data_IF_464401826031
#
_entry.id   IF_464401826031
#
_cell.length_a   1.000
_cell.length_b   1.000
_cell.length_c   1.000
_cell.angle_alpha   90.00
_cell.angle_beta   90.00
_cell.angle_gamma   90.00
#
_symmetry.space_group_name_H-M   'P 1'
#
loop_
_entity.id
_entity.type
_entity.pdbx_description
1 polymer ?
#
# COMPACT_ATOMS: atom_id res chain seq x y z
N UNK A 1 34.10 -4.03 -10.86
CA UNK A 1 33.12 -4.16 -9.51
C UNK A 1 32.23 -3.15 -9.24
N UNK A 2 31.02 -3.08 -10.05
CA UNK A 2 29.73 -1.66 -9.56
C UNK A 2 29.60 -2.08 -8.09
N UNK A 3 29.76 -1.66 -7.33
CA UNK A 3 28.93 -1.29 -6.37
C UNK A 3 27.43 -1.07 -6.34
N UNK A 4 26.39 -2.07 -6.24
CA UNK A 4 25.38 -1.45 -6.37
C UNK A 4 24.76 -0.84 -4.95
N UNK A 5 24.76 0.68 -5.26
CA UNK A 5 24.04 2.16 -4.06
C UNK A 5 23.69 1.24 -3.64
N UNK A 6 23.85 1.57 -1.82
CA UNK A 6 22.45 0.83 -1.31
C UNK A 6 21.26 1.38 -1.52
N UNK A 7 20.36 0.66 -0.92
CA UNK A 7 18.94 1.38 -1.09
C UNK A 7 18.50 1.87 -0.14
N UNK A 8 17.81 3.22 -0.15
CA UNK A 8 17.08 4.29 0.38
C UNK A 8 16.05 3.97 1.25
N UNK A 9 15.65 3.71 2.29
CA UNK A 9 14.40 2.85 2.30
C UNK A 9 13.33 4.09 3.50
N UNK A 10 12.23 4.61 3.34
CA UNK A 10 11.82 5.34 4.37
C UNK A 10 10.55 4.27 4.59
N UNK A 11 10.57 3.91 6.15
CA UNK A 11 9.29 3.37 6.43
C UNK A 11 8.56 4.04 7.38
N UNK A 12 7.32 3.69 7.26
CA UNK A 12 6.68 4.31 8.10
C UNK A 12 5.04 3.15 8.84
N UNK A 13 5.56 3.29 10.07
CA UNK A 13 5.00 1.69 10.85
C UNK A 13 3.59 2.61 11.57
N UNK A 14 3.32 3.70 11.48
CA UNK A 14 2.47 4.44 12.20
C UNK A 14 0.93 3.77 12.40
N UNK A 15 0.98 2.94 10.98
CA UNK A 15 -0.78 2.75 11.26
C UNK A 15 -0.75 1.78 12.04
N UNK A 16 0.56 1.13 13.24
CA UNK A 16 0.61 -0.35 13.86
C UNK A 16 0.13 0.39 15.65
N UNK A 17 -0.60 -0.25 16.50
CA UNK A 17 -1.02 0.00 17.48
C UNK A 17 0.28 0.29 18.05
N UNK A 18 0.83 1.11 19.86
CA UNK A 18 1.61 1.56 19.81
C UNK A 18 3.34 0.74 20.34
N UNK A 19 2.76 -0.77 21.22
CA UNK A 19 3.90 -1.33 21.57
C UNK A 19 4.19 -2.41 19.78
N UNK A 20 3.61 -2.42 18.78
CA UNK A 20 3.93 -2.70 17.64
C UNK A 20 4.68 -2.10 16.86
N UNK A 21 4.53 -0.56 16.84
CA UNK A 21 5.20 0.54 16.10
C UNK A 21 6.34 0.74 16.60
N UNK A 22 6.82 0.94 18.01
CA UNK A 22 7.68 0.65 18.42
C UNK A 22 8.84 -0.28 18.01
N UNK A 23 8.58 -1.59 17.66
CA UNK A 23 9.39 -2.65 17.54
C UNK A 23 9.50 -3.05 15.95
N UNK A 24 8.92 -2.20 15.38
CA UNK A 24 8.52 -2.19 13.46
C UNK A 24 9.99 -1.82 13.23
N UNK A 25 10.83 -0.96 13.33
CA UNK A 25 12.52 -1.50 12.64
C UNK A 25 12.95 -2.22 12.59
N UNK A 26 12.78 -2.86 13.90
CA UNK A 26 13.81 -4.05 14.32
C UNK A 26 13.31 -5.10 13.40
N UNK A 27 11.51 -5.38 13.32
CA UNK A 27 10.93 -6.51 12.83
C UNK A 27 11.34 -6.06 11.25
N UNK A 28 11.55 -4.66 10.30
CA UNK A 28 11.75 -4.37 9.31
C UNK A 28 12.98 -4.97 8.76
N UNK A 29 14.40 -4.73 9.64
CA UNK A 29 15.40 -4.75 9.51
C UNK A 29 16.14 -6.57 9.57
N UNK A 30 14.97 -6.77 10.26
CA UNK A 30 15.37 -8.30 10.19
C UNK A 30 14.78 -9.45 9.19
N UNK A 31 13.89 -8.79 8.62
CA UNK A 31 13.34 -9.45 7.60
C UNK A 31 14.07 -8.96 5.94
N UNK A 32 14.40 -7.53 6.14
CA UNK A 32 15.34 -7.06 5.25
C UNK A 32 16.90 -7.89 5.16
N UNK A 33 17.02 -8.05 6.03
CA UNK A 33 18.72 -8.74 6.61
C UNK A 33 18.30 -10.49 5.47
N UNK A 34 17.19 -10.91 5.75
CA UNK A 34 17.44 -12.28 5.66
C UNK A 34 17.35 -12.20 3.53
N UNK A 35 17.12 -11.08 3.20
CA UNK A 35 16.95 -10.91 2.05
C UNK A 35 17.94 -10.73 1.04
N UNK A 36 19.35 -10.67 2.26
CA UNK A 36 20.83 -10.18 1.53
C UNK A 36 21.30 -9.35 0.84
N UNK A 37 20.60 -8.37 1.07
CA UNK A 37 20.46 -6.55 0.34
C UNK A 37 21.15 -5.51 1.40
N UNK A 38 22.34 -4.74 0.25
CA UNK A 38 22.46 -3.21 1.23
C UNK A 38 21.59 -2.41 1.04
N UNK A 39 21.27 -1.73 2.10
CA UNK A 39 20.33 -1.09 2.32
C UNK A 39 20.20 0.23 3.40
N UNK A 40 19.71 1.23 3.37
CA UNK A 40 19.61 2.33 4.40
C UNK A 40 18.46 2.55 4.88
N UNK A 41 18.17 1.77 5.99
CA UNK A 41 16.60 2.27 6.55
C UNK A 41 16.56 3.18 7.59
N UNK A 42 15.64 4.18 7.07
CA UNK A 42 15.10 5.72 8.04
C UNK A 42 13.36 4.95 8.57
N UNK A 43 13.39 5.27 9.80
CA UNK A 43 11.85 4.47 10.36
C UNK A 43 11.16 5.81 10.68
N UNK A 44 9.94 6.28 10.01
CA UNK A 44 9.26 7.63 10.79
C UNK A 44 7.97 6.93 11.46
N UNK A 45 8.57 6.81 12.75
CA UNK A 45 7.54 6.48 13.73
C UNK A 45 6.28 7.28 13.98
N UNK A 46 6.13 8.42 13.42
CA UNK A 46 5.07 9.60 12.77
C UNK A 46 5.89 10.28 11.80
N UNK A 47 4.73 11.29 11.39
CA UNK A 47 5.26 12.35 10.31
C UNK A 47 5.49 13.71 11.38
N UNK A 48 4.79 13.80 12.24
CA UNK A 48 4.74 15.18 13.20
C UNK A 48 6.28 15.80 12.57
N UNK A 49 7.65 15.07 13.07
CA UNK A 49 8.77 15.46 12.96
C UNK A 49 9.21 15.45 11.77
N UNK A 50 8.41 15.36 10.34
CA UNK A 50 8.94 15.29 8.85
C UNK A 50 8.61 16.57 8.13
N UNK A 51 9.14 17.09 7.81
CA UNK A 51 8.70 18.16 6.27
C UNK A 51 8.53 16.89 5.40
N UNK A 52 7.13 17.47 4.81
CA UNK A 52 7.25 16.29 3.18
C UNK A 52 8.26 16.28 1.99
N UNK A 53 9.12 17.28 2.18
CA UNK A 53 10.21 17.61 1.46
C UNK A 53 11.70 16.78 1.63
N UNK A 54 11.19 16.28 2.76
CA UNK A 54 12.22 15.25 3.17
C UNK A 54 12.05 13.75 2.34
N UNK A 55 10.71 13.56 1.77
CA UNK A 55 10.42 12.24 1.47
C UNK A 55 10.68 12.79 -0.34
N UNK A 56 11.95 12.67 -0.55
CA UNK A 56 12.53 13.29 -2.15
C UNK A 56 13.20 12.31 -3.13
N UNK A 57 12.92 11.43 -4.58
CA UNK A 57 13.17 11.04 -5.20
C UNK A 57 15.10 10.64 -5.40
N UNK A 58 15.40 11.77 -5.40
CA UNK A 58 16.78 11.81 -4.76
C UNK A 58 17.23 11.37 -3.89
N UNK A 59 16.84 11.45 -3.21
CA UNK A 59 17.26 11.36 -1.35
C UNK A 59 17.14 10.04 -0.82
N UNK A 60 15.32 9.22 -1.37
CA UNK A 60 14.81 8.08 -1.22
C UNK A 60 14.51 7.33 -2.11
N UNK A 61 14.87 6.17 -1.83
CA UNK A 61 14.47 4.99 -3.09
C UNK A 61 12.93 4.30 -3.31
N UNK A 62 12.70 4.26 -2.09
CA UNK A 62 11.55 3.50 -1.56
C UNK A 62 11.10 4.15 -0.33
N UNK A 63 9.58 4.18 -0.56
CA UNK A 63 8.49 4.40 0.56
C UNK A 63 8.25 2.85 0.58
N UNK A 64 8.16 2.36 2.19
CA UNK A 64 7.60 1.35 2.21
C UNK A 64 6.33 1.71 3.19
N UNK A 65 5.29 1.51 3.23
CA UNK A 65 4.00 1.55 4.27
C UNK A 65 3.80 0.35 5.06
N UNK A 66 3.52 0.62 5.86
CA UNK A 66 3.37 -0.62 6.48
C UNK A 66 1.74 -1.06 7.35
N UNK A 67 1.26 -2.45 7.78
CA UNK A 67 -0.03 -2.55 7.63
C UNK A 67 -0.47 -2.06 9.30
N UNK A 68 -1.47 -2.11 9.33
CA UNK A 68 -2.56 -1.36 10.99
C UNK A 68 -3.39 -1.03 10.37
N UNK A 69 -4.32 0.00 11.02
CA UNK A 69 -5.30 0.77 10.93
C UNK A 69 -5.36 1.78 9.52
N UNK A 70 -6.46 1.53 8.85
CA UNK A 70 -6.10 2.43 7.64
C UNK A 70 -6.64 3.81 8.03
N UNK A 71 -7.43 3.95 8.98
CA UNK A 71 -7.79 5.54 9.01
C UNK A 71 -6.96 6.45 9.40
N UNK A 72 -6.20 5.83 10.57
CA UNK A 72 -5.25 6.53 11.36
C UNK A 72 -4.08 6.57 10.76
N UNK A 73 -3.65 5.82 9.26
CA UNK A 73 -3.01 5.94 8.65
C UNK A 73 -3.22 6.93 8.00
N UNK A 74 -4.42 7.48 6.83
CA UNK A 74 -4.55 8.73 6.15
C UNK A 74 -5.03 9.35 6.89
N UNK A 75 -5.14 9.47 7.90
CA UNK A 75 -5.45 10.73 8.81
C UNK A 75 -3.83 11.37 9.04
N UNK A 76 -2.89 10.81 9.72
CA UNK A 76 -1.47 11.10 10.05
C UNK A 76 -1.06 11.42 8.16
N UNK A 77 -1.20 11.04 7.41
CA UNK A 77 -0.81 11.62 5.92
C UNK A 77 -1.15 12.97 5.38
N UNK A 78 -2.37 12.70 5.74
CA UNK A 78 -3.36 13.92 5.46
C UNK A 78 -2.86 15.20 6.44
N UNK A 79 -3.00 15.02 7.58
CA UNK A 79 -2.80 15.73 8.41
C UNK A 79 -1.19 16.24 8.29
N UNK A 80 -0.77 16.16 7.98
CA UNK A 80 0.95 15.87 7.45
C UNK A 80 1.50 16.79 6.58
N UNK A 81 0.23 16.68 4.89
CA UNK A 81 0.69 17.49 3.85
C UNK A 81 1.16 16.13 3.24
N UNK A 82 1.08 14.82 3.62
CA UNK A 82 2.18 14.18 2.56
C UNK A 82 1.35 13.14 1.61
N UNK A 83 -0.03 13.33 1.42
CA UNK A 83 -0.69 13.16 0.05
C UNK A 83 0.01 13.39 -1.45
N UNK A 84 -0.08 14.44 -1.63
CA UNK A 84 0.77 15.50 -2.67
C UNK A 84 2.03 15.06 -3.08
N UNK A 85 2.71 15.36 -1.37
CA UNK A 85 4.46 14.47 -1.83
C UNK A 85 4.71 13.04 -2.27
N UNK A 86 3.76 12.17 -1.69
CA UNK A 86 4.09 10.74 -1.96
C UNK A 86 3.88 10.92 -3.31
N UNK A 87 2.69 11.34 -3.74
CA UNK A 87 2.61 11.42 -5.33
C UNK A 87 3.52 12.10 -6.53
N UNK A 88 4.35 13.09 -5.92
CA UNK A 88 5.30 13.57 -6.35
C UNK A 88 6.63 12.64 -6.25
N UNK A 89 6.71 12.27 -5.16
CA UNK A 89 7.78 10.96 -5.08
C UNK A 89 8.18 9.53 -5.74
N UNK A 90 6.20 9.39 -6.47
CA UNK A 90 6.36 8.39 -7.23
C UNK A 90 6.30 8.80 -8.72
N UNK A 91 5.63 9.69 -9.37
CA UNK A 91 6.02 10.74 -10.36
C UNK A 91 7.62 10.90 -10.91
N UNK A 92 7.97 11.29 -10.07
CA UNK A 92 9.66 11.58 -10.05
C UNK A 92 10.47 10.13 -9.41
N UNK A 93 10.20 9.35 -10.00
CA UNK A 93 11.03 7.37 -10.07
C UNK A 93 10.92 7.11 -8.16
N UNK A 94 10.48 6.81 -7.42
CA UNK A 94 10.30 6.63 -6.16
C UNK A 94 9.72 5.12 -6.70
N UNK A 95 9.89 4.06 -5.78
CA UNK A 95 8.98 2.98 -5.66
C UNK A 95 8.07 2.94 -4.33
N UNK A 96 6.98 2.83 -4.33
CA UNK A 96 6.30 2.55 -3.26
C UNK A 96 5.82 1.50 -3.05
N UNK A 97 6.14 0.77 -1.54
CA UNK A 97 5.24 -0.90 -1.38
C UNK A 97 4.35 -0.66 -0.20
N UNK A 98 3.03 -0.72 -0.16
CA UNK A 98 2.12 -0.97 0.51
C UNK A 98 1.67 -2.30 0.87
N UNK A 99 1.31 -2.33 2.51
CA UNK A 99 1.28 -3.47 3.09
C UNK A 99 0.02 -3.29 3.80
N UNK A 100 -0.94 -4.51 3.48
CA UNK A 100 -2.62 -4.27 4.41
C UNK A 100 -3.05 -2.75 3.95
N UNK A 101 -3.22 -2.31 4.76
CA UNK A 101 -3.59 -0.64 5.07
C UNK A 101 -2.53 0.40 4.09
N UNK A 102 -1.66 -0.14 3.88
CA UNK A 102 -0.30 0.85 2.88
C UNK A 102 -0.99 0.34 1.52
N UNK A 103 -1.70 -0.95 1.15
CA UNK A 103 -1.97 -1.26 -0.01
C UNK A 103 -3.37 -0.61 -0.49
N UNK A 104 -4.52 -0.26 0.80
CA UNK A 104 -5.37 0.29 0.53
C UNK A 104 -5.31 1.85 0.23
N UNK A 105 -4.45 2.44 1.19
CA UNK A 105 -3.50 3.97 1.26
C UNK A 105 -3.40 4.23 -0.22
N UNK A 106 -2.68 3.14 -1.51
CA UNK A 106 -2.47 3.69 -2.15
C UNK A 106 -3.13 3.81 -3.59
N UNK A 107 -4.81 3.82 -3.09
CA UNK A 107 -5.68 3.66 -4.05
C UNK A 107 -6.10 5.31 -3.75
N UNK A 108 -7.29 5.15 -5.15
CA UNK A 108 -8.10 7.03 -4.97
C UNK A 108 -8.69 7.23 -3.61
N UNK A 109 -9.36 5.97 -2.74
CA UNK A 109 -9.57 6.26 -1.44
C UNK A 109 -9.78 4.51 -0.73
N UNK A 110 -9.85 4.94 0.60
CA UNK A 110 -9.94 4.22 2.01
C UNK A 110 -11.31 3.47 1.82
N UNK A 111 -12.24 3.93 0.98
CA UNK A 111 -13.78 3.48 1.50
C UNK A 111 -14.02 1.75 2.09
N UNK A 112 -13.11 1.00 1.12
CA UNK A 112 -13.10 -0.42 0.77
C UNK A 112 -12.76 -1.03 2.59
N UNK A 113 -11.69 0.05 3.23
CA UNK A 113 -11.53 -0.24 5.09
C UNK A 113 -12.86 0.17 5.59
N UNK A 114 -13.91 0.35 5.29
CA UNK A 114 -14.84 0.53 6.28
C UNK A 114 -15.47 -1.16 6.56
N UNK A 115 -16.15 -1.47 7.78
CA UNK A 115 -15.94 -2.45 8.36
C UNK A 115 -15.02 -3.55 8.43
N UNK A 116 -13.82 -3.24 8.77
CA UNK A 116 -12.07 -3.65 8.64
C UNK A 116 -11.58 -3.29 9.42
N UNK A 117 -11.60 -1.58 9.41
CA UNK A 117 -11.18 -1.17 10.59
C UNK A 117 -11.89 -0.14 10.84
N UNK A 118 -11.80 0.34 12.39
CA UNK A 118 -12.12 1.33 13.14
C UNK A 118 -12.22 2.65 12.89
N UNK A 119 -13.13 3.58 12.27
CA UNK A 119 -12.48 5.01 11.71
C UNK A 119 -12.58 5.77 13.37
N UNK A 120 -11.32 5.59 14.04
CA UNK A 120 -11.29 6.61 15.25
C UNK A 120 -11.30 8.08 14.91
N UNK A 121 -10.29 8.41 13.88
CA UNK A 121 -10.01 9.74 13.93
C UNK A 121 -11.52 10.60 13.16
N UNK A 122 -12.56 9.62 13.12
CA UNK A 122 -13.68 10.48 12.27
C UNK A 122 -14.02 11.17 10.90
N UNK A 123 -12.98 10.52 9.51
CA UNK A 123 -12.70 10.88 8.52
C UNK A 123 -14.09 10.57 8.15
N UNK A 124 -14.82 11.57 7.25
CA UNK A 124 -15.92 11.72 6.43
C UNK A 124 -15.05 11.44 4.79
N UNK A 125 -14.05 12.09 4.71
CA UNK A 125 -13.70 12.32 3.60
C UNK A 125 -12.68 11.25 3.39
N UNK A 126 -12.68 10.32 2.60
CA UNK A 126 -11.37 9.10 2.40
C UNK A 126 -11.09 8.85 0.92
N UNK A 127 -10.90 10.29 0.29
CA UNK A 127 -9.75 10.09 -1.03
C UNK A 127 -8.24 9.97 -0.01
N UNK A 128 -7.73 9.32 -0.52
CA UNK A 128 -5.48 8.60 -0.52
C UNK A 128 -4.75 8.98 -1.80
N UNK A 129 -4.06 8.15 -1.68
CA UNK A 129 -3.00 8.85 -2.52
C UNK A 129 -2.64 8.96 -4.17
N UNK A 130 -3.98 7.78 -4.47
CA UNK A 130 -4.54 7.67 -5.95
C UNK A 130 -3.70 7.26 -7.06
N UNK A 131 -2.79 6.62 -6.52
CA UNK A 131 -1.16 5.82 -7.21
C UNK A 131 -1.74 4.78 -7.94
N UNK A 132 -2.57 4.17 -7.75
CA UNK A 132 -3.61 2.78 -7.94
C UNK A 132 -5.02 3.91 -8.61
N UNK A 133 -5.69 3.94 -9.73
CA UNK A 133 -6.93 4.93 -10.24
C UNK A 133 -7.74 3.53 -10.40
N UNK A 134 -9.12 3.84 -10.42
CA UNK A 134 -10.60 3.21 -10.95
C UNK A 134 -10.18 1.45 -10.68
N UNK A 135 -9.49 1.34 -9.33
CA UNK A 135 -9.33 0.19 -8.42
C UNK A 135 -9.16 0.63 -7.17
N UNK A 136 -9.95 -0.61 -6.22
CA UNK A 136 -9.48 -0.61 -4.95
C UNK A 136 -8.94 -2.12 -4.44
N UNK A 137 -8.10 -1.92 -3.49
CA UNK A 137 -7.24 -3.05 -3.03
C UNK A 137 -8.02 -3.65 -1.89
N UNK A 138 -8.71 -5.04 -1.88
CA UNK A 138 -8.94 -5.41 -0.16
C UNK A 138 -7.66 -6.68 -0.02
N UNK A 139 -6.82 -6.23 0.89
CA UNK A 139 -6.19 -7.08 1.50
C UNK A 139 -6.61 -8.03 2.49
N UNK A 140 -5.86 -8.75 2.97
CA UNK A 140 -6.43 -10.07 3.52
C UNK A 140 -7.76 -11.08 3.16
N UNK A 141 -7.75 -11.27 1.39
CA UNK A 141 -8.86 -11.70 0.62
C UNK A 141 -9.42 -13.11 1.10
N UNK A 142 -10.64 -13.31 1.27
CA UNK A 142 -10.89 -14.73 1.67
C UNK A 142 -12.09 -14.89 1.28
N UNK A 143 -12.01 -16.32 0.38
CA UNK A 143 -13.88 -16.44 -0.32
C UNK A 143 -14.82 -16.44 0.41
N UNK A 144 -15.01 -15.81 1.72
CA UNK A 144 -16.20 -15.81 2.53
C UNK A 144 -16.34 -14.40 2.23
N UNK A 145 -15.74 -13.60 1.59
CA UNK A 145 -15.65 -12.40 1.59
C UNK A 145 -16.25 -12.19 0.09
N UNK A 146 -16.05 -13.11 -0.82
CA UNK A 146 -16.39 -13.09 -2.21
C UNK A 146 -17.85 -12.27 -2.75
N UNK A 147 -19.08 -12.44 -1.80
CA UNK A 147 -19.96 -11.72 -2.58
C UNK A 147 -20.06 -10.35 -1.67
N UNK A 148 -19.57 -10.03 -0.86
CA UNK A 148 -19.89 -8.73 -0.40
C UNK A 148 -18.73 -7.97 -1.09
N UNK A 149 -17.48 -8.53 -1.33
CA UNK A 149 -16.56 -7.75 -2.02
C UNK A 149 -16.90 -7.23 -3.45
N UNK A 150 -17.65 -8.02 -3.92
CA UNK A 150 -18.33 -8.07 -5.41
C UNK A 150 -19.77 -6.91 -5.60
N UNK A 151 -20.58 -7.10 -4.34
CA UNK A 151 -21.91 -6.28 -4.62
C UNK A 151 -21.03 -4.57 -4.18
N UNK A 152 -19.96 -4.70 -3.39
CA UNK A 152 -18.99 -3.39 -2.90
C UNK A 152 -18.80 -2.85 -4.58
N UNK A 153 -17.87 -3.59 -5.30
CA UNK A 153 -17.53 -3.48 -6.49
C UNK A 153 -18.61 -2.56 -6.89
N UNK A 154 -19.95 -3.31 -7.25
CA UNK A 154 -20.90 -2.89 -8.02
C UNK A 154 -21.84 -1.47 -7.84
N UNK A 155 -22.05 -1.40 -6.64
CA UNK A 155 -22.29 -0.22 -5.71
C UNK A 155 -21.84 0.89 -5.95
N UNK A 156 -20.30 0.72 -6.00
CA UNK A 156 -19.39 1.88 -6.58
C UNK A 156 -18.39 2.07 -7.72
N UNK A 157 -18.64 1.56 -8.52
CA UNK A 157 -18.79 1.45 -10.30
C UNK A 157 -17.48 1.26 -9.74
N UNK A 158 -16.73 0.28 -9.08
CA UNK A 158 -15.42 0.34 -9.30
C UNK A 158 -14.76 -1.50 -9.43
N UNK A 159 -13.68 -1.70 -9.48
CA UNK A 159 -12.69 -3.19 -9.67
C UNK A 159 -12.49 -2.89 -8.52
N UNK A 160 -12.44 -4.27 -7.64
CA UNK A 160 -11.83 -4.56 -6.16
C UNK A 160 -10.74 -5.90 -6.58
N UNK A 161 -9.73 -5.39 -5.90
CA UNK A 161 -8.50 -6.46 -6.29
C UNK A 161 -8.68 -7.62 -4.87
N UNK A 162 -9.17 -8.57 -4.58
CA UNK A 162 -8.78 -9.41 -3.77
C UNK A 162 -7.88 -10.10 -3.27
N UNK A 163 -7.16 -9.63 -2.45
CA UNK A 163 -5.35 -10.39 -2.20
C UNK A 163 -5.46 -11.11 -1.24
N UNK A 164 -5.14 -12.48 -1.34
CA UNK A 164 -4.68 -13.26 -0.11
C UNK A 164 -3.30 -12.81 0.53
N UNK A 165 -3.31 -13.47 1.82
CA UNK A 165 -2.21 -12.94 2.19
C UNK A 165 -0.76 -13.78 1.84
N UNK A 166 -1.14 -14.77 0.97
CA UNK A 166 -0.13 -15.16 0.16
C UNK A 166 0.32 -14.92 -1.24
N UNK A 167 -0.32 -13.45 -1.74
CA UNK A 167 -0.50 -12.83 -2.93
C UNK A 167 0.33 -11.52 -2.68
N UNK A 168 1.22 -10.89 -3.40
CA UNK A 168 1.28 -9.77 -3.98
C UNK A 168 1.14 -9.47 -5.38
N UNK A 169 1.20 -7.86 -5.51
CA UNK A 169 1.21 -7.29 -7.04
C UNK A 169 2.32 -6.44 -6.89
N UNK A 170 2.79 -6.31 -7.96
CA UNK A 170 3.86 -5.12 -8.74
C UNK A 170 3.47 -4.86 -9.91
N UNK A 171 3.46 -3.49 -9.79
CA UNK A 171 2.88 -2.70 -10.40
C UNK A 171 3.66 -2.13 -11.61
N UNK A 172 4.37 -1.86 -12.72
CA UNK A 172 5.00 -1.44 -13.14
C UNK A 172 4.70 -0.28 -14.67
N UNK A 173 4.38 0.93 -15.07
CA UNK A 173 4.00 1.15 -16.04
C UNK A 173 2.87 0.65 -16.23
N UNK A 174 1.78 0.69 -15.77
CA UNK A 174 0.17 0.47 -15.68
C UNK A 174 -0.07 -0.84 -15.83
N UNK A 175 1.41 -1.90 -15.97
CA UNK A 175 1.04 -3.44 -15.77
C UNK A 175 1.36 -4.10 -14.65
N UNK A 176 -0.01 -4.31 -13.98
CA UNK A 176 0.53 -5.58 -12.61
C UNK A 176 0.59 -6.87 -13.11
N UNK A 177 1.37 -7.24 -12.19
CA UNK A 177 1.60 -8.63 -12.54
C UNK A 177 2.00 -9.82 -10.77
N UNK A 178 1.21 -10.16 -10.57
CA UNK A 178 0.85 -11.34 -9.58
C UNK A 178 2.06 -11.87 -9.24
N UNK A 179 2.26 -11.87 -7.72
CA UNK A 179 3.32 -12.41 -7.23
C UNK A 179 2.91 -13.29 -5.79
N UNK A 180 3.74 -14.32 -5.40
CA UNK A 180 3.37 -14.97 -4.26
C UNK A 180 3.11 -16.71 -4.84
N UNK A 181 1.88 -17.45 -3.88
CA UNK A 181 1.40 -18.26 -3.98
C UNK A 181 0.00 -18.87 -3.69
N UNK A 182 -0.27 -17.85 -3.78
CA UNK A 182 -2.14 -17.86 -3.71
C UNK A 182 -3.00 -17.37 -5.50
N UNK A 183 -3.97 -17.47 -5.12
CA UNK A 183 -4.73 -16.44 -6.31
C UNK A 183 -4.92 -15.54 -6.09
N UNK A 184 -4.85 -14.10 -7.01
CA UNK A 184 -5.57 -12.84 -6.95
C UNK A 184 -7.15 -13.01 -7.55
N UNK A 185 -7.82 -12.51 -6.60
CA UNK A 185 -9.50 -12.39 -7.48
C UNK A 185 -9.58 -10.94 -7.91
N UNK A 186 -9.84 -10.62 -9.24
CA UNK A 186 -10.64 -9.48 -9.54
C UNK A 186 -11.77 -9.33 -9.67
N UNK A 187 -12.80 -8.52 -9.13
CA UNK A 187 -14.02 -8.23 -9.29
C UNK A 187 -14.78 -7.21 -9.65
N UNK A 188 -15.50 -7.11 -10.31
CA UNK A 188 -16.23 -5.78 -11.20
C UNK A 188 -17.46 -6.14 -11.12
N UNK A 189 -19.04 -5.06 -11.75
CA UNK A 189 -20.27 -5.97 -11.27
C UNK A 189 -20.65 -6.55 -11.99
N UNK A 190 -20.07 -8.05 -12.87
CA UNK A 190 -20.75 -9.35 -13.39
C UNK A 190 -19.58 -10.03 -13.57
N UNK A 191 -18.06 -9.56 -13.34
CA UNK A 191 -16.79 -10.47 -13.31
C UNK A 191 -15.99 -11.04 -12.06
N UNK A 192 -15.92 -12.35 -11.98
CA UNK A 192 -14.88 -12.77 -11.36
C UNK A 192 -13.95 -13.20 -11.96
N UNK A 193 -12.66 -12.74 -11.80
CA UNK A 193 -11.59 -13.11 -12.67
C UNK A 193 -10.15 -13.74 -11.46
N UNK A 194 -9.89 -14.67 -11.93
CA UNK A 194 -8.61 -15.16 -10.81
C UNK A 194 -7.22 -15.37 -11.54
N UNK A 195 -6.21 -14.66 -10.94
CA UNK A 195 -4.83 -14.70 -11.82
C UNK A 195 -4.06 -15.34 -10.50
N UNK A 196 -3.21 -16.54 -10.89
CA UNK A 196 -2.05 -16.93 -10.61
C UNK A 196 -0.65 -16.32 -10.25
N UNK A 197 0.38 -16.44 -9.80
CA UNK A 197 1.43 -16.01 -9.90
C UNK A 197 2.19 -15.65 -10.92
N UNK A 198 2.48 -15.26 -11.95
CA UNK A 198 3.52 -14.17 -13.22
C UNK A 198 2.15 -13.93 -14.17
N UNK A 199 0.30 -14.18 -13.72
CA UNK A 199 -0.22 -13.29 -14.50
C UNK A 199 -0.45 -11.79 -14.69
N UNK A 200 -0.16 -11.34 -15.71
CA UNK A 200 -0.01 -9.70 -15.91
C UNK A 200 -1.76 -9.16 -16.48
N UNK A 201 -1.32 -8.01 -16.11
CA UNK A 201 -2.95 -7.27 -16.60
C UNK A 201 -2.97 -5.82 -16.51
N UNK A 202 -3.53 -5.19 -17.36
CA UNK A 202 -3.58 -3.70 -17.09
C UNK A 202 -4.14 -3.25 -15.75
N UNK A 203 -3.55 -2.15 -15.07
CA UNK A 203 -4.15 -1.73 -13.95
C UNK A 203 -3.73 -0.10 -13.87
N UNK A 204 -4.46 0.77 -14.08
CA UNK A 204 -4.60 2.24 -14.40
C UNK A 204 -3.82 2.97 -12.74
N UNK A 205 -3.01 3.56 -12.89
CA UNK A 205 -2.24 4.04 -12.15
C UNK A 205 -1.99 5.35 -12.46
N UNK A 206 -1.17 6.47 -11.49
CA UNK A 206 -1.02 8.21 -12.06
C UNK A 206 0.04 8.03 -13.05
#
# INVERSE_FOLDING_TARGET
MFHRESTRIVYWPFALPGAMCASADQWLRHNLDLLDIDYHLDTWQTLSDHDPVELDSDRVDLLLVGGGNTFRLLDQVRQHGFVDQVRRFCLDGGDYYGGSAGAVLACETIEIADGHDPNEPGLDDLAALGLITGTAVLPHFTEDQLEAAGRWASSHGTVVLGLPESVGLRCDEGIATVRGKGQLTRLSDHSVERFTAGSRFDLPTL
#
